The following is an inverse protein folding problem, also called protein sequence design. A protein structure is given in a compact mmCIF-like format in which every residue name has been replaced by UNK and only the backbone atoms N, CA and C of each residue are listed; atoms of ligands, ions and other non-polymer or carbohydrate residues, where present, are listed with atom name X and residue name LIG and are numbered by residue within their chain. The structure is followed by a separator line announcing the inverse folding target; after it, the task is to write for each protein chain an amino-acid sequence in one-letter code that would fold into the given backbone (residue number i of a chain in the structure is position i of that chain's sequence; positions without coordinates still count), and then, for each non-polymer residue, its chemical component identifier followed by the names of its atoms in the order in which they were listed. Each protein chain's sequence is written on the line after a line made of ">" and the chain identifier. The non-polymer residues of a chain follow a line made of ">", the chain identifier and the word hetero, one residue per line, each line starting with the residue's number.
data_IF_547981867787
#
_entry.id   IF_547981867787
#
_cell.length_a   1.000
_cell.length_b   1.000
_cell.length_c   1.000
_cell.angle_alpha   90.00
_cell.angle_beta   90.00
_cell.angle_gamma   90.00
#
_symmetry.space_group_name_H-M   'P 1'
#
loop_
_entity.id
_entity.type
_entity.pdbx_description
1 polymer ?
#
# COMPACT_ATOMS: atom_id res chain seq x y z
N UNK A 1 14.58 -32.18 0.92
CA UNK A 1 13.81 -31.76 -0.20
C UNK A 1 14.13 -29.89 -0.04
N UNK A 2 15.29 -29.70 0.04
CA UNK A 2 15.74 -28.14 -0.09
C UNK A 2 15.14 -27.96 -1.02
N UNK A 3 14.42 -26.25 -0.94
CA UNK A 3 14.21 -25.24 -1.94
C UNK A 3 12.85 -25.27 -2.94
N UNK A 4 11.87 -26.57 -3.12
CA UNK A 4 11.04 -26.90 -3.60
C UNK A 4 9.43 -25.97 -2.70
N UNK A 5 9.11 -25.51 -3.75
CA UNK A 5 7.96 -24.36 -3.15
C UNK A 5 7.16 -24.62 -3.55
N UNK A 6 5.67 -25.23 -3.33
CA UNK A 6 4.43 -25.69 -3.81
C UNK A 6 3.73 -24.07 -4.17
N UNK A 7 2.90 -24.41 -5.07
CA UNK A 7 1.90 -23.36 -5.21
C UNK A 7 0.67 -24.63 -5.50
N UNK A 8 -0.33 -23.77 -4.94
CA UNK A 8 -1.86 -24.25 -5.44
C UNK A 8 -1.93 -23.74 -6.53
N UNK A 9 -2.42 -24.71 -7.84
CA UNK A 9 -2.97 -23.95 -8.60
C UNK A 9 -4.95 -23.67 -8.26
N UNK A 10 -5.06 -22.88 -7.80
CA UNK A 10 -6.88 -22.75 -7.57
C UNK A 10 -7.40 -22.96 -9.07
N UNK A 11 -7.85 -23.85 -9.24
CA UNK A 11 -9.44 -23.70 -10.41
C UNK A 11 -10.41 -23.85 -9.62
N UNK A 12 -11.06 -22.42 -8.70
CA UNK A 12 -12.04 -22.39 -7.80
C UNK A 12 -12.11 -21.39 -6.91
N UNK A 13 -12.28 -20.22 -6.53
CA UNK A 13 -12.68 -18.80 -5.92
C UNK A 13 -13.97 -19.02 -5.02
N UNK A 14 -14.79 -20.18 -5.74
CA UNK A 14 -16.29 -20.72 -4.87
C UNK A 14 -16.23 -22.40 -4.56
N UNK A 15 -16.03 -22.40 -3.20
CA UNK A 15 -16.63 -23.62 -3.19
C UNK A 15 -17.87 -24.26 -3.19
N UNK A 16 -18.59 -25.06 -3.85
CA UNK A 16 -19.47 -25.64 -4.48
C UNK A 16 -20.92 -24.80 -3.33
N UNK A 17 -21.63 -24.76 -3.60
CA UNK A 17 -22.78 -24.24 -2.86
C UNK A 17 -23.38 -24.33 -1.39
N UNK A 18 -22.95 -25.54 -0.89
CA UNK A 18 -22.96 -26.36 0.08
C UNK A 18 -21.69 -26.26 1.10
N UNK A 19 -20.55 -26.06 0.43
CA UNK A 19 -19.28 -26.13 1.81
C UNK A 19 -18.94 -24.37 1.97
N UNK A 20 -19.84 -23.58 1.31
CA UNK A 20 -19.50 -22.20 1.63
C UNK A 20 -18.11 -22.34 1.17
N UNK A 21 -16.92 -21.07 1.61
CA UNK A 21 -16.01 -20.66 1.57
C UNK A 21 -14.63 -21.83 1.54
N UNK A 22 -14.29 -22.38 1.28
CA UNK A 22 -12.94 -23.41 1.31
C UNK A 22 -11.43 -22.52 1.09
N UNK A 23 -10.41 -22.57 2.14
CA UNK A 23 -9.63 -22.05 2.75
C UNK A 23 -8.49 -23.30 2.44
N UNK A 24 -7.51 -23.09 1.14
CA UNK A 24 -6.21 -24.61 1.78
C UNK A 24 -5.25 -23.59 2.05
N UNK A 25 -4.50 -23.94 3.07
CA UNK A 25 -3.48 -23.51 2.74
C UNK A 25 -2.01 -24.17 2.13
N UNK A 26 -0.73 -23.12 2.24
CA UNK A 26 0.21 -24.24 1.23
C UNK A 26 0.78 -24.89 2.26
N UNK A 27 1.13 -26.08 1.74
CA UNK A 27 1.68 -27.55 2.48
C UNK A 27 3.11 -26.69 3.07
N UNK A 28 2.82 -27.48 4.30
CA UNK A 28 3.97 -26.89 4.99
C UNK A 28 5.14 -27.95 5.42
N UNK A 29 6.10 -28.26 4.64
CA UNK A 29 7.11 -29.30 4.98
C UNK A 29 7.58 -29.41 6.27
N UNK A 30 7.77 -30.58 6.85
CA UNK A 30 8.14 -31.56 8.13
C UNK A 30 8.90 -32.27 8.23
N UNK A 31 10.17 -32.13 8.53
CA UNK A 31 12.14 -32.76 8.17
C UNK A 31 11.95 -32.46 6.26
N UNK A 32 12.74 -34.12 5.94
CA UNK A 32 12.69 -34.00 4.62
C UNK A 32 11.69 -35.41 3.89
N UNK A 33 10.85 -35.88 4.83
CA UNK A 33 10.11 -37.07 4.33
C UNK A 33 8.55 -36.86 4.60
N UNK A 34 8.08 -35.75 5.20
CA UNK A 34 6.56 -35.05 5.45
C UNK A 34 6.13 -34.08 4.94
N UNK A 35 4.67 -34.18 4.51
CA UNK A 35 4.25 -32.80 4.19
C UNK A 35 2.90 -32.74 4.92
N UNK A 36 2.73 -31.42 5.03
CA UNK A 36 1.38 -31.26 6.35
C UNK A 36 0.40 -30.29 5.39
N UNK A 37 -0.63 -30.97 5.22
CA UNK A 37 -2.18 -30.16 4.61
C UNK A 37 -2.74 -29.38 5.46
N UNK A 38 -3.17 -28.03 5.10
CA UNK A 38 -3.98 -27.95 6.41
C UNK A 38 -5.19 -26.72 5.60
N UNK A 39 -6.31 -26.21 6.11
CA UNK A 39 -7.12 -25.76 5.59
C UNK A 39 -8.62 -25.68 6.14
N UNK A 40 -9.56 -24.97 6.27
CA UNK A 40 -10.88 -24.52 7.03
C UNK A 40 -12.14 -24.58 5.66
N UNK A 41 -13.31 -25.08 6.05
CA UNK A 41 -14.28 -25.32 5.31
C UNK A 41 -15.48 -24.30 5.97
N UNK A 42 -16.24 -23.51 5.53
CA UNK A 42 -16.80 -22.35 6.14
C UNK A 42 -18.52 -22.92 6.25
N UNK A 43 -18.85 -23.88 6.12
CA UNK A 43 -19.96 -24.60 6.27
C UNK A 43 -19.67 -26.77 6.34
N UNK A 44 -18.90 -26.72 7.29
CA UNK A 44 -18.70 -28.37 7.12
C UNK A 44 -19.63 -29.50 8.25
N UNK A 45 -20.72 -28.93 8.82
CA UNK A 45 -21.67 -29.25 9.04
C UNK A 45 -20.79 -30.60 10.77
N UNK A 46 -21.96 -31.12 10.74
CA UNK A 46 -21.20 -32.43 11.54
C UNK A 46 -19.79 -33.04 11.08
N UNK A 47 -19.06 -32.23 9.65
CA UNK A 47 -17.72 -32.94 9.32
C UNK A 47 -17.33 -33.17 7.96
N UNK A 48 -16.55 -32.74 7.61
CA UNK A 48 -16.51 -32.80 5.71
C UNK A 48 -15.35 -33.81 5.45
N UNK A 49 -15.46 -35.12 4.64
CA UNK A 49 -14.20 -35.92 4.32
C UNK A 49 -13.09 -34.91 3.65
N UNK A 50 -11.87 -35.28 3.80
CA UNK A 50 -10.38 -34.70 3.00
C UNK A 50 -10.05 -35.57 2.50
N UNK A 51 -9.52 -36.44 1.56
CA UNK A 51 -8.51 -37.04 0.75
C UNK A 51 -7.46 -36.25 0.57
N UNK A 52 -6.36 -36.45 0.25
CA UNK A 52 -4.67 -35.95 0.42
C UNK A 52 -4.88 -37.05 -0.64
N UNK A 53 -4.26 -37.06 -2.03
CA UNK A 53 -3.75 -37.85 -3.22
C UNK A 53 -2.39 -37.66 -3.64
N UNK A 54 -1.94 -38.73 -4.45
CA UNK A 54 -0.50 -38.36 -5.13
C UNK A 54 -0.85 -39.18 -6.28
N UNK A 55 -0.91 -38.63 -7.37
CA UNK A 55 -1.72 -39.64 -8.72
C UNK A 55 -2.92 -40.41 -8.21
N UNK A 56 -3.00 -41.77 -8.76
CA UNK A 56 -3.57 -42.58 -8.15
C UNK A 56 -3.78 -42.61 -6.87
N UNK A 57 -2.94 -42.54 -6.04
CA UNK A 57 -2.68 -43.12 -4.61
C UNK A 57 -3.32 -42.42 -3.53
N UNK A 58 -4.70 -42.59 -2.75
CA UNK A 58 -4.64 -42.41 -1.69
C UNK A 58 -3.93 -41.87 -0.51
N UNK A 59 -3.15 -40.69 -0.28
CA UNK A 59 -1.93 -40.92 0.78
C UNK A 59 -2.73 -40.44 2.12
N UNK A 60 -3.68 -39.88 2.63
CA UNK A 60 -4.41 -40.01 3.52
C UNK A 60 -5.70 -39.16 3.49
N UNK A 61 -6.61 -40.00 4.27
CA UNK A 61 -8.38 -38.97 4.56
C UNK A 61 -8.06 -38.51 6.18
N UNK A 62 -8.83 -37.73 5.94
CA UNK A 62 -9.50 -36.74 7.39
C UNK A 62 -10.77 -36.17 7.24
N UNK A 63 -11.12 -35.93 8.33
CA UNK A 63 -12.29 -35.00 8.47
C UNK A 63 -12.23 -33.41 8.91
N UNK A 64 -12.22 -32.42 7.82
CA UNK A 64 -12.88 -30.95 8.35
C UNK A 64 -13.94 -30.53 8.87
N UNK A 65 -13.50 -30.34 10.24
CA UNK A 65 -14.66 -29.98 11.44
C UNK A 65 -14.06 -28.41 12.55
N UNK A 66 -14.30 -27.20 11.62
CA UNK A 66 -14.46 -26.88 10.43
C UNK A 66 -12.98 -26.74 9.63
N UNK A 67 -11.86 -27.21 10.54
CA UNK A 67 -9.89 -27.02 10.32
C UNK A 67 -9.75 -28.65 9.52
N UNK A 68 -8.97 -28.89 9.24
CA UNK A 68 -8.27 -29.76 8.88
C UNK A 68 -6.47 -29.75 8.86
N UNK A 69 -5.86 -30.91 9.66
CA UNK A 69 -4.63 -31.02 9.71
C UNK A 69 -4.25 -32.53 9.43
N UNK A 70 -3.43 -32.56 8.13
CA UNK A 70 -3.36 -33.63 7.75
C UNK A 70 -1.98 -34.08 7.02
N UNK A 71 -1.08 -34.73 7.44
CA UNK A 71 0.08 -35.13 7.28
C UNK A 71 -0.03 -36.28 6.31
N UNK A 72 0.95 -36.33 5.70
CA UNK A 72 1.39 -37.06 4.21
C UNK A 72 2.93 -37.51 4.20
N UNK A 73 3.53 -38.23 3.44
CA UNK A 73 4.28 -38.67 2.97
C UNK A 73 4.68 -37.83 1.85
N UNK A 74 5.81 -36.94 1.67
CA UNK A 74 6.33 -36.18 0.70
C UNK A 74 7.19 -36.47 -0.44
N UNK A 75 6.12 -36.39 -1.35
CA UNK A 75 6.45 -36.90 -2.82
C UNK A 75 7.01 -35.71 -3.96
N UNK A 76 7.63 -35.86 -4.91
CA UNK A 76 7.92 -34.86 -5.69
C UNK A 76 6.56 -35.20 -6.90
N UNK A 77 5.88 -34.17 -7.27
CA UNK A 77 4.78 -33.84 -8.70
C UNK A 77 3.22 -33.64 -8.01
N UNK A 78 2.36 -33.69 -8.00
CA UNK A 78 0.75 -33.34 -7.86
C UNK A 78 0.44 -33.70 -6.75
N UNK A 79 0.04 -33.34 -5.82
CA UNK A 79 -1.12 -33.65 -4.89
C UNK A 79 -2.78 -33.08 -5.12
N UNK A 80 -3.53 -33.68 -4.86
CA UNK A 80 -4.73 -33.73 -5.22
C UNK A 80 -5.67 -33.32 -3.58
N UNK A 81 -6.01 -32.18 -3.49
CA UNK A 81 -7.11 -32.61 -2.26
C UNK A 81 -8.36 -32.43 -2.57
N UNK A 82 -9.02 -33.85 -2.10
CA UNK A 82 -10.54 -33.94 -3.05
C UNK A 82 -11.61 -33.83 -1.48
N UNK A 83 -12.42 -33.19 -1.63
CA UNK A 83 -13.72 -33.30 -0.95
C UNK A 83 -15.10 -33.87 -1.12
N UNK A 84 -15.53 -34.71 -1.22
CA UNK A 84 -16.97 -35.03 -1.30
C UNK A 84 -17.80 -33.83 -1.17
N UNK A 85 -19.14 -33.09 -1.75
CA UNK A 85 -19.71 -31.68 -1.39
C UNK A 85 -21.28 -32.35 -1.60
N UNK A 86 -21.55 -33.21 -2.61
CA UNK A 86 -23.16 -33.94 -2.54
C UNK A 86 -23.29 -35.34 -3.39
N UNK A 87 -23.84 -36.05 -3.40
CA UNK A 87 -24.54 -37.61 -3.80
C UNK A 87 -25.29 -36.81 -4.79
N UNK A 88 -24.68 -37.92 -6.29
CA UNK A 88 -25.83 -37.26 -7.46
C UNK A 88 -25.87 -38.42 -8.01
N UNK A 89 -27.16 -39.25 -8.12
CA UNK A 89 -27.53 -40.65 -9.29
C UNK A 89 -26.51 -41.72 -8.36
N UNK A 90 -26.24 -41.79 -7.42
CA UNK A 90 -25.27 -42.91 -6.91
C UNK A 90 -23.82 -42.50 -7.15
N UNK A 91 -23.39 -41.44 -7.24
CA UNK A 91 -22.50 -41.27 -7.16
C UNK A 91 -21.87 -39.74 -6.52
N UNK A 92 -20.51 -40.12 -6.34
CA UNK A 92 -19.77 -38.43 -5.59
C UNK A 92 -19.78 -37.77 -6.51
N UNK A 93 -19.80 -36.39 -5.84
CA UNK A 93 -19.81 -35.24 -6.80
C UNK A 93 -18.57 -34.28 -5.99
N UNK A 94 -17.03 -34.45 -6.75
CA UNK A 94 -15.81 -34.38 -5.63
C UNK A 94 -15.35 -33.23 -5.92
N UNK A 95 -15.40 -32.21 -5.41
CA UNK A 95 -14.47 -30.69 -5.18
C UNK A 95 -13.01 -31.25 -5.22
N UNK A 96 -11.95 -30.92 -6.41
CA UNK A 96 -10.35 -31.19 -6.54
C UNK A 96 -9.62 -29.88 -5.99
N UNK A 97 -8.77 -29.93 -5.71
CA UNK A 97 -7.51 -28.49 -5.80
C UNK A 97 -6.66 -29.56 -5.95
N UNK A 98 -5.81 -28.75 -7.12
CA UNK A 98 -4.39 -29.21 -7.58
C UNK A 98 -3.31 -28.53 -6.85
N UNK A 99 -2.47 -29.21 -5.87
CA UNK A 99 -1.18 -28.44 -5.30
C UNK A 99 -0.06 -29.21 -6.10
N UNK A 100 1.00 -28.21 -7.18
CA UNK A 100 2.01 -28.94 -7.94
C UNK A 100 3.37 -28.47 -6.99
N UNK A 101 4.04 -29.44 -6.74
CA UNK A 101 5.62 -29.46 -6.56
C UNK A 101 6.26 -28.36 -7.41
N UNK A 102 6.11 -27.05 -7.42
CA UNK A 102 7.11 -26.22 -8.31
C UNK A 102 8.83 -26.76 -8.56
N UNK A 103 8.94 -27.65 -9.25
CA UNK A 103 10.36 -27.53 -9.50
C UNK A 103 10.31 -26.28 -10.49
N UNK A 104 11.87 -25.42 -10.28
CA UNK A 104 11.41 -24.44 -10.88
C UNK A 104 11.29 -24.64 -12.93
N UNK A 105 10.24 -23.89 -13.25
CA UNK A 105 10.43 -23.67 -14.82
C UNK A 105 10.78 -21.97 -14.45
N UNK A 106 12.34 -21.89 -15.00
CA UNK A 106 12.39 -20.69 -15.96
C UNK A 106 11.46 -20.77 -17.02
N UNK A 107 10.85 -19.84 -17.16
CA UNK A 107 9.59 -19.53 -17.75
C UNK A 107 10.07 -17.99 -18.14
N UNK A 108 11.53 -17.54 -18.20
CA UNK A 108 11.64 -16.40 -19.06
C UNK A 108 10.88 -16.51 -20.00
N UNK A 109 9.91 -15.06 -20.26
CA UNK A 109 9.58 -14.61 -21.92
C UNK A 109 9.63 -15.96 -22.93
N UNK A 110 8.35 -16.28 -23.56
CA UNK A 110 8.06 -16.91 -25.02
C UNK A 110 8.22 -15.62 -25.71
N UNK A 111 9.31 -14.94 -25.92
CA UNK A 111 10.03 -13.68 -26.32
C UNK A 111 11.78 -13.82 -26.29
N UNK A 112 11.89 -14.39 -27.23
CA UNK A 112 13.31 -14.40 -27.75
C UNK A 112 14.27 -13.54 -27.36
N UNK A 113 15.31 -13.77 -26.62
CA UNK A 113 16.36 -13.16 -26.58
C UNK A 113 17.22 -14.25 -26.40
N UNK A 114 18.81 -14.26 -27.12
CA UNK A 114 19.72 -14.76 -27.28
C UNK A 114 20.59 -15.03 -26.04
N UNK A 115 21.18 -15.81 -25.15
CA UNK A 115 22.07 -15.85 -24.32
C UNK A 115 23.43 -15.62 -24.62
N UNK A 116 23.59 -14.62 -24.36
CA UNK A 116 25.09 -14.37 -24.39
C UNK A 116 25.17 -12.72 -24.36
N UNK A 117 24.00 -12.63 -23.53
CA UNK A 117 24.89 -10.98 -22.77
C UNK A 117 25.69 -11.05 -21.21
N UNK A 118 27.09 -9.97 -20.79
CA UNK A 118 26.88 -9.91 -19.63
C UNK A 118 25.49 -9.51 -18.79
N UNK A 119 25.59 -9.66 -17.69
CA UNK A 119 24.67 -9.06 -16.42
C UNK A 119 24.68 -7.81 -16.93
N UNK A 120 23.25 -7.37 -17.26
CA UNK A 120 23.59 -5.43 -17.53
C UNK A 120 24.54 -5.29 -16.47
N UNK A 121 24.98 -4.26 -16.91
CA UNK A 121 26.08 -3.25 -15.85
C UNK A 121 24.58 -2.86 -15.40
N UNK A 122 24.64 -2.67 -13.74
CA UNK A 122 23.71 -1.69 -13.68
C UNK A 122 24.16 0.33 -14.17
N UNK A 123 22.94 0.03 -15.20
CA UNK A 123 22.84 1.10 -16.31
C UNK A 123 23.24 2.20 -15.36
N UNK A 124 23.12 3.30 -14.81
CA UNK A 124 23.58 4.47 -13.98
C UNK A 124 22.16 5.14 -14.50
N UNK A 125 20.86 5.59 -13.55
CA UNK A 125 19.78 6.16 -13.48
C UNK A 125 18.71 5.58 -13.98
N UNK A 126 17.37 5.42 -12.49
CA UNK A 126 16.47 5.70 -12.43
C UNK A 126 15.30 3.92 -12.35
N UNK A 127 14.57 4.77 -11.50
CA UNK A 127 13.57 3.72 -11.03
C UNK A 127 12.35 3.52 -11.91
N UNK A 128 12.19 2.02 -11.94
CA UNK A 128 11.86 1.31 -13.33
C UNK A 128 10.23 0.47 -12.85
N UNK A 129 9.64 -0.31 -13.98
CA UNK A 129 8.50 -1.12 -13.51
C UNK A 129 8.97 -2.54 -14.05
N UNK A 130 8.66 -3.35 -12.81
CA UNK A 130 8.58 -4.86 -12.60
C UNK A 130 7.01 -5.70 -12.69
N UNK A 131 7.26 -6.29 -13.79
CA UNK A 131 6.18 -7.08 -13.91
C UNK A 131 5.97 -8.23 -12.55
N UNK A 132 5.16 -8.14 -12.31
CA UNK A 132 4.08 -9.48 -10.90
C UNK A 132 3.45 -10.20 -11.59
N UNK A 133 2.86 -10.69 -11.21
CA UNK A 133 1.79 -11.80 -10.88
C UNK A 133 0.09 -10.57 -11.30
N UNK A 134 -0.62 -11.48 -12.66
CA UNK A 134 -1.62 -10.76 -12.36
C UNK A 134 -1.85 -9.75 -13.35
N UNK A 135 -0.94 -9.05 -13.66
CA UNK A 135 -0.51 -7.80 -14.65
C UNK A 135 -0.41 -7.04 -13.69
N UNK A 136 0.52 -6.85 -12.26
CA UNK A 136 0.72 -5.88 -11.13
C UNK A 136 1.85 -5.36 -11.89
N UNK A 137 2.12 -4.26 -11.86
CA UNK A 137 3.50 -3.33 -11.85
C UNK A 137 3.52 -3.38 -10.77
N UNK A 138 5.47 -3.76 -10.23
CA UNK A 138 5.89 -3.19 -8.70
C UNK A 138 7.36 -2.19 -9.35
N UNK A 139 7.72 -1.28 -8.16
CA UNK A 139 8.54 0.13 -8.59
C UNK A 139 10.18 -1.08 -8.55
N UNK A 140 10.97 -0.68 -9.12
CA UNK A 140 12.32 -1.05 -8.53
C UNK A 140 13.36 -0.46 -9.01
N UNK A 141 14.78 -0.65 -9.01
CA UNK A 141 15.70 0.12 -9.41
C UNK A 141 15.77 1.86 -8.74
N UNK A 142 14.92 2.01 -7.43
CA UNK A 142 14.50 3.27 -6.70
C UNK A 142 15.85 3.55 -5.93
N UNK A 143 15.68 4.71 -5.52
CA UNK A 143 16.90 5.72 -4.33
C UNK A 143 16.61 4.69 -3.04
N UNK A 144 15.46 4.15 -2.88
CA UNK A 144 15.60 3.85 -1.49
C UNK A 144 15.49 2.22 -1.34
N UNK A 145 15.73 1.78 -2.73
CA UNK A 145 15.37 0.12 -2.47
C UNK A 145 15.24 -0.69 -1.85
N UNK A 146 13.58 -0.26 -2.21
CA UNK A 146 11.92 -0.72 -2.03
C UNK A 146 11.94 -2.57 -2.26
N UNK A 147 12.69 -3.00 -3.04
CA UNK A 147 13.01 -4.23 -3.12
C UNK A 147 13.90 -4.89 -2.13
N UNK A 148 14.95 -4.23 -1.81
CA UNK A 148 15.70 -4.82 -0.64
C UNK A 148 15.32 -4.50 0.47
N UNK A 149 14.86 -3.62 0.85
CA UNK A 149 13.42 -3.45 1.98
C UNK A 149 12.54 -4.41 2.67
N UNK A 150 12.10 -5.09 1.34
CA UNK A 150 10.90 -6.29 1.37
C UNK A 150 11.92 -7.42 1.28
N UNK A 151 13.03 -8.12 0.77
CA UNK A 151 13.49 -8.88 0.69
C UNK A 151 14.23 -9.44 2.07
N UNK A 152 15.23 -8.29 2.20
CA UNK A 152 16.42 -8.47 3.18
C UNK A 152 16.18 -8.45 4.61
N UNK A 153 16.54 -9.07 5.34
CA UNK A 153 16.08 -9.25 7.01
C UNK A 153 16.93 -8.37 7.60
N UNK A 154 16.72 -7.50 8.07
CA UNK A 154 16.93 -5.90 9.00
C UNK A 154 16.67 -5.38 10.12
N UNK A 155 16.96 -4.39 10.72
CA UNK A 155 16.71 -3.39 11.48
C UNK A 155 16.65 -2.05 11.13
N UNK A 156 15.79 -0.98 11.71
CA UNK A 156 15.75 0.23 11.56
C UNK A 156 17.36 0.69 11.83
N UNK A 157 18.10 2.06 11.25
CA UNK A 157 19.81 2.30 11.63
C UNK A 157 19.65 2.71 13.25
N UNK A 158 20.50 3.09 14.31
CA UNK A 158 20.07 3.72 15.22
C UNK A 158 20.09 5.14 15.48
N UNK A 159 20.64 5.42 13.65
CA UNK A 159 20.12 6.87 14.08
C UNK A 159 19.07 7.13 12.91
N UNK A 160 18.17 6.16 12.74
CA UNK A 160 16.50 6.31 12.02
C UNK A 160 16.46 6.32 12.85
N UNK A 161 16.60 5.34 14.23
CA UNK A 161 15.53 5.54 15.39
C UNK A 161 15.31 6.50 16.06
N UNK A 162 16.69 7.10 16.42
CA UNK A 162 16.58 8.45 17.45
C UNK A 162 15.84 9.32 16.79
N UNK A 163 15.75 9.40 15.12
CA UNK A 163 15.21 10.51 14.49
C UNK A 163 13.68 10.20 15.10
N UNK A 164 13.35 9.46 14.61
CA UNK A 164 12.08 9.04 14.58
C UNK A 164 11.36 8.74 16.30
N UNK A 165 12.08 8.52 17.17
CA UNK A 165 11.81 8.73 18.54
C UNK A 165 11.88 10.22 18.80
N UNK A 166 12.70 11.16 18.73
CA UNK A 166 12.83 12.44 18.75
C UNK A 166 11.13 12.96 18.06
N UNK A 167 10.88 12.48 16.70
CA UNK A 167 9.60 13.13 16.25
C UNK A 167 8.10 12.72 17.17
N UNK A 168 8.41 11.27 17.77
CA UNK A 168 7.07 10.75 18.51
C UNK A 168 7.26 11.66 20.19
N UNK A 169 8.59 12.17 20.59
CA UNK A 169 8.43 13.13 21.85
C UNK A 169 7.86 14.21 21.68
N UNK A 170 8.00 14.66 20.60
CA UNK A 170 7.85 16.66 20.46
C UNK A 170 6.14 16.35 19.88
N UNK A 171 5.55 15.05 19.50
CA UNK A 171 3.93 15.27 19.17
C UNK A 171 3.51 15.64 20.29
N UNK A 172 3.44 15.25 21.76
CA UNK A 172 3.13 16.06 22.58
C UNK A 172 3.21 17.38 22.85
N UNK A 173 4.12 17.97 23.00
CA UNK A 173 4.69 19.07 22.60
C UNK A 173 3.71 20.25 22.11
N UNK A 174 4.24 19.16 20.76
CA UNK A 174 3.07 20.19 19.35
C UNK A 174 1.67 20.19 19.70
N UNK A 175 1.49 19.10 20.00
CA UNK A 175 -0.82 19.00 20.43
C UNK A 175 -0.92 20.10 21.58
N UNK A 176 0.19 20.51 22.34
CA UNK A 176 -0.22 21.18 23.43
C UNK A 176 -0.13 22.99 22.98
N UNK A 177 1.22 22.84 22.59
CA UNK A 177 1.64 24.32 22.03
C UNK A 177 0.90 24.91 20.97
N UNK A 178 0.34 23.85 20.43
CA UNK A 178 -0.45 24.61 18.86
C UNK A 178 -2.02 24.25 18.73
N UNK A 179 -2.22 23.52 20.14
CA UNK A 179 -3.73 23.45 20.47
C UNK A 179 -4.50 22.90 19.57
N UNK A 180 -3.51 21.19 19.20
CA UNK A 180 -4.77 20.24 18.10
C UNK A 180 -5.44 19.43 19.10
N UNK A 181 -6.23 19.28 18.32
CA UNK A 181 -6.86 18.18 18.93
C UNK A 181 -6.59 16.62 18.81
N UNK A 182 -5.86 16.45 17.81
CA UNK A 182 -5.14 15.06 17.31
C UNK A 182 -4.07 15.58 16.57
N UNK A 183 -2.65 14.46 17.00
CA UNK A 183 -1.59 14.15 15.85
C UNK A 183 -1.45 12.94 15.59
N UNK A 184 -1.49 12.63 14.50
CA UNK A 184 -0.98 11.30 14.49
C UNK A 184 0.65 11.22 12.81
N UNK A 185 0.96 10.06 12.65
CA UNK A 185 1.93 9.45 11.84
C UNK A 185 0.95 8.82 11.18
N UNK A 186 0.66 8.54 9.94
CA UNK A 186 0.22 7.30 8.92
C UNK A 186 1.56 7.08 7.74
N UNK A 187 1.68 5.58 8.00
CA UNK A 187 2.59 5.22 6.75
C UNK A 187 1.70 4.74 6.28
N UNK A 188 2.06 4.57 4.64
CA UNK A 188 1.05 4.34 3.61
C UNK A 188 2.32 3.02 3.32
N UNK A 189 1.26 1.55 3.42
CA UNK A 189 2.17 0.70 3.60
C UNK A 189 2.57 0.56 1.47
N UNK A 190 3.69 -0.68 1.37
CA UNK A 190 4.14 -0.62 0.52
C UNK A 190 2.99 -1.32 -0.38
N UNK A 191 3.26 -0.93 -1.90
CA UNK A 191 2.42 -2.24 -2.61
C UNK A 191 2.64 -3.73 -2.73
N UNK A 192 3.69 -3.83 -2.45
CA UNK A 192 4.45 -5.20 -2.37
C UNK A 192 4.05 -5.79 -0.77
N UNK A 193 3.90 -4.75 0.07
CA UNK A 193 3.35 -5.19 1.49
C UNK A 193 1.97 -5.68 1.57
N UNK A 194 0.90 -5.04 0.29
CA UNK A 194 -0.64 -5.17 0.29
C UNK A 194 -0.91 -6.33 -0.58
N UNK A 195 -0.18 -6.52 -2.02
CA UNK A 195 -0.05 -7.72 -2.52
C UNK A 195 1.09 -8.49 -2.82
N UNK A 196 1.50 -9.28 -1.70
CA UNK A 196 2.41 -9.80 -1.82
C UNK A 196 2.66 -11.06 -2.13
N UNK A 197 1.27 -11.43 -2.98
CA UNK A 197 0.53 -12.61 -3.71
C UNK A 197 0.85 -12.42 -4.91
N UNK A 198 1.05 -11.17 -5.11
CA UNK A 198 1.32 -10.71 -6.76
C UNK A 198 2.74 -10.17 -6.97
N UNK A 199 3.44 -10.26 -5.94
CA UNK A 199 4.84 -9.53 -6.02
C UNK A 199 5.91 -10.95 -6.23
N UNK A 200 6.96 -10.57 -7.35
CA UNK A 200 7.78 -12.18 -7.50
C UNK A 200 8.39 -11.91 -6.50
N UNK A 201 8.80 -11.18 -5.66
CA UNK A 201 9.63 -11.56 -4.51
C UNK A 201 9.07 -11.98 -3.24
N UNK A 202 10.02 -12.91 -2.54
CA UNK A 202 10.00 -13.50 -1.26
C UNK A 202 10.11 -12.39 -0.24
N UNK A 203 9.16 -12.33 0.52
CA UNK A 203 9.30 -11.07 1.48
C UNK A 203 10.05 -11.77 2.61
N UNK A 204 10.99 -11.11 3.50
CA UNK A 204 11.63 -11.68 4.52
C UNK A 204 11.18 -11.94 5.62
N UNK A 205 11.34 -12.18 6.62
CA UNK A 205 10.42 -12.39 8.28
C UNK A 205 10.41 -11.56 8.92
N UNK A 206 11.98 -10.74 9.18
CA UNK A 206 11.95 -9.36 10.13
C UNK A 206 12.58 -8.48 9.09
N UNK A 207 11.54 -7.46 8.28
CA UNK A 207 12.52 -6.43 7.93
C UNK A 207 12.89 -5.13 8.87
N UNK A 208 13.10 -4.00 8.06
CA UNK A 208 13.36 -3.16 8.90
C UNK A 208 12.29 -2.50 9.50
N UNK A 209 11.26 -2.17 8.06
CA UNK A 209 9.69 -2.09 8.47
C UNK A 209 9.25 -2.40 10.15
N UNK A 210 9.43 -3.95 9.82
CA UNK A 210 8.70 -5.09 10.94
C UNK A 210 9.46 -4.37 11.70
N UNK A 211 10.98 -3.96 11.81
CA UNK A 211 11.23 -3.34 13.62
C UNK A 211 10.70 -2.13 13.58
N UNK A 212 10.54 -1.11 12.64
CA UNK A 212 9.89 0.29 13.03
C UNK A 212 8.21 0.23 13.56
N UNK A 213 7.70 -0.89 12.86
CA UNK A 213 6.41 -1.41 13.89
C UNK A 213 5.90 -1.43 14.82
N UNK A 214 7.28 -2.55 15.43
CA UNK A 214 7.09 -3.10 16.66
C UNK A 214 7.96 -1.93 17.70
N UNK A 215 8.90 -1.36 17.32
CA UNK A 215 9.50 -0.58 18.14
C UNK A 215 8.39 1.01 18.51
N UNK A 216 7.34 1.39 17.67
CA UNK A 216 6.67 2.22 17.65
C UNK A 216 5.15 2.15 17.98
N UNK A 217 5.04 0.90 18.81
CA UNK A 217 3.63 0.09 17.85
C UNK A 217 2.57 1.14 19.55
N UNK A 218 3.22 1.73 20.28
CA UNK A 218 2.42 2.42 21.48
C UNK A 218 2.20 3.74 21.32
N UNK A 219 2.89 4.42 20.08
CA UNK A 219 2.99 5.34 19.36
C UNK A 219 1.60 6.42 18.79
N UNK A 220 1.62 7.20 18.71
CA UNK A 220 0.23 7.73 17.68
C UNK A 220 0.81 7.53 16.25
N UNK A 221 0.74 6.40 15.97
CA UNK A 221 1.34 5.49 14.32
C UNK A 221 -0.13 4.68 14.23
N UNK A 222 -0.49 4.89 12.76
CA UNK A 222 -1.21 4.04 12.08
C UNK A 222 -0.56 3.76 10.76
N UNK A 223 -0.90 2.43 10.70
CA UNK A 223 -0.62 1.68 9.25
C UNK A 223 -1.52 0.67 8.93
N UNK A 224 -2.31 1.34 8.17
CA UNK A 224 -3.56 0.95 7.49
C UNK A 224 -3.51 -0.76 6.26
N UNK A 225 -2.77 -1.76 7.20
CA UNK A 225 -2.31 -2.94 6.01
C UNK A 225 -3.43 -3.76 5.67
N UNK A 226 -4.21 -4.09 6.93
CA UNK A 226 -4.70 -5.21 7.28
C UNK A 226 -6.30 -4.80 6.48
N UNK A 227 -6.46 -3.40 6.82
CA UNK A 227 -8.27 -2.95 5.77
C UNK A 227 -7.65 -2.51 4.91
N UNK A 228 -6.53 -1.93 3.96
CA UNK A 228 -6.07 -2.25 2.39
C UNK A 228 -5.63 -3.70 2.27
N UNK A 229 -5.69 -4.56 3.05
CA UNK A 229 -5.27 -5.83 2.41
C UNK A 229 -6.99 -6.44 2.24
N UNK A 230 -7.34 -6.62 3.32
CA UNK A 230 -8.79 -7.69 3.03
C UNK A 230 -9.90 -6.69 1.37
N UNK A 231 -9.24 -5.48 1.21
CA UNK A 231 -9.82 -4.52 -0.11
C UNK A 231 -8.86 -4.70 -1.29
N UNK A 232 -7.99 -5.56 -1.32
CA UNK A 232 -6.72 -5.07 -1.54
C UNK A 232 -6.55 -5.24 -3.59
N UNK A 233 -7.57 -5.98 -3.96
CA UNK A 233 -7.99 -5.69 -5.79
C UNK A 233 -8.66 -4.20 -5.53
N UNK A 234 -8.67 -3.48 -4.97
CA UNK A 234 -9.17 -2.20 -5.54
C UNK A 234 -8.25 -1.26 -5.11
N UNK A 235 -7.45 -1.33 -3.78
CA UNK A 235 -6.51 0.13 -3.18
C UNK A 235 -5.51 0.22 -3.78
N UNK A 236 -4.92 -0.36 -4.77
CA UNK A 236 -3.47 -0.44 -5.82
C UNK A 236 -3.70 -0.45 -6.89
N UNK A 237 -3.32 0.53 -7.89
CA UNK A 237 -3.45 0.91 -9.39
C UNK A 237 -2.34 -0.42 -10.21
N UNK A 238 -3.22 -1.48 -11.13
CA UNK A 238 -2.55 -2.41 -11.63
C UNK A 238 -1.09 -1.74 -11.65
N UNK A 239 -1.61 -0.72 -12.69
CA UNK A 239 0.14 -0.21 -13.23
C UNK A 239 0.83 1.41 -12.42
N UNK A 240 0.20 1.43 -11.24
CA UNK A 240 1.14 2.57 -10.23
C UNK A 240 1.64 2.12 -9.04
N UNK A 241 2.10 3.19 -8.43
CA UNK A 241 3.04 2.87 -6.84
C UNK A 241 2.20 2.67 -5.91
N UNK A 242 1.15 3.87 -6.25
CA UNK A 242 0.08 4.06 -5.78
C UNK A 242 -0.86 3.41 -4.89
N UNK A 243 -1.49 4.08 -4.18
CA UNK A 243 -3.13 3.61 -3.47
C UNK A 243 -4.03 4.12 -4.54
N UNK A 244 -4.84 3.65 -5.25
CA UNK A 244 -6.12 4.75 -5.36
C UNK A 244 -6.90 5.59 -5.05
N UNK A 245 -7.74 6.27 -5.11
CA UNK A 245 -8.99 6.95 -4.65
C UNK A 245 -9.39 6.36 -3.26
N UNK A 246 -9.86 4.90 -3.56
CA UNK A 246 -10.57 4.18 -2.65
C UNK A 246 -9.61 3.71 -2.26
N UNK A 247 -8.54 3.20 -2.14
CA UNK A 247 -7.38 3.10 -1.14
C UNK A 247 -7.56 4.05 -0.32
N UNK A 248 -6.87 5.32 -0.80
CA UNK A 248 -6.68 6.64 -0.05
C UNK A 248 -7.77 6.86 1.26
N UNK A 249 -9.15 6.76 0.30
CA UNK A 249 -10.50 6.94 1.27
C UNK A 249 -10.34 5.61 2.37
N UNK A 250 -10.25 4.11 2.45
CA UNK A 250 -9.94 2.88 3.29
C UNK A 250 -9.26 3.65 3.91
N UNK A 251 -7.79 4.24 3.95
CA UNK A 251 -6.75 4.91 4.66
C UNK A 251 -7.37 6.15 5.59
N UNK A 252 -7.88 6.97 4.92
CA UNK A 252 -8.59 8.29 5.42
C UNK A 252 -9.74 7.77 6.98
N UNK A 253 -10.61 6.37 6.15
CA UNK A 253 -11.71 5.62 7.09
C UNK A 253 -10.82 5.43 8.25
N UNK A 254 -10.00 4.87 8.20
CA UNK A 254 -9.29 4.23 9.16
C UNK A 254 -8.43 5.38 10.35
N UNK A 255 -8.00 6.30 9.62
CA UNK A 255 -7.53 7.32 10.31
C UNK A 255 -8.73 8.34 11.17
N UNK A 256 -10.15 8.46 10.03
CA UNK A 256 -11.23 9.10 11.31
C UNK A 256 -11.78 8.55 12.33
N UNK A 257 -11.36 6.93 12.32
CA UNK A 257 -12.45 6.06 12.92
C UNK A 257 -11.20 5.72 14.34
N UNK A 258 -9.79 6.16 13.66
CA UNK A 258 -8.51 6.44 15.35
C UNK A 258 -8.82 7.72 15.95
N UNK A 259 -9.32 8.42 15.69
CA UNK A 259 -9.48 9.67 15.66
C UNK A 259 -11.11 10.18 16.57
N UNK A 260 -11.88 8.55 16.22
CA UNK A 260 -13.20 9.21 16.87
C UNK A 260 -13.97 10.16 15.72
N UNK A 261 -13.79 9.98 14.68
CA UNK A 261 -14.46 11.41 13.83
C UNK A 261 -15.53 10.14 12.91
N UNK A 262 -16.28 10.78 12.57
CA UNK A 262 -17.18 10.17 11.54
C UNK A 262 -16.43 9.85 9.93
N UNK A 263 -16.03 8.23 10.13
CA UNK A 263 -15.45 8.04 9.19
C UNK A 263 -16.25 7.55 7.97
N UNK A 264 -17.42 7.26 7.50
CA UNK A 264 -18.88 7.52 7.07
C UNK A 264 -18.65 8.35 5.76
N UNK A 265 -18.24 9.22 6.83
CA UNK A 265 -18.18 11.41 5.46
C UNK A 265 -17.50 11.02 4.54
N UNK A 266 -16.56 9.49 4.23
CA UNK A 266 -15.86 10.06 3.14
C UNK A 266 -16.03 9.17 2.34
N UNK A 267 -16.15 9.35 0.60
CA UNK A 267 -16.77 9.33 -0.54
C UNK A 267 -17.11 7.44 -0.21
N UNK A 268 -18.48 6.89 -0.56
CA UNK A 268 -18.60 5.43 -0.92
C UNK A 268 -19.33 5.09 -2.16
N UNK A 269 -18.87 6.14 -2.67
CA UNK A 269 -19.48 5.74 -4.38
C UNK A 269 -18.21 6.63 -5.38
N UNK A 270 -17.38 5.68 -6.23
CA UNK A 270 -16.35 5.62 -7.01
C UNK A 270 -16.98 5.53 -8.40
N UNK A 271 -16.18 6.40 -9.77
CA UNK A 271 -16.26 6.39 -11.09
C UNK A 271 -15.08 5.26 -11.46
N UNK A 272 -15.12 4.54 -12.02
CA UNK A 272 -14.41 3.02 -13.04
C UNK A 272 -13.39 4.51 -13.93
N UNK A 273 -12.50 4.64 -14.33
CA UNK A 273 -11.57 5.25 -15.04
C UNK A 273 -10.49 4.80 -15.72
N UNK A 274 -9.98 4.24 -16.79
CA UNK A 274 -8.45 4.38 -17.39
C UNK A 274 -7.85 5.24 -16.96
N UNK A 275 -6.86 4.59 -16.51
CA UNK A 275 -5.56 5.72 -15.52
C UNK A 275 -4.26 5.06 -16.32
N UNK A 276 -3.12 5.93 -16.36
CA UNK A 276 -1.71 5.35 -16.94
C UNK A 276 -1.14 5.78 -15.86
N UNK A 277 -1.15 5.07 -15.10
CA UNK A 277 -0.09 5.21 -13.52
C UNK A 277 1.31 5.44 -13.80
N UNK A 278 1.78 6.03 -12.61
CA UNK A 278 3.34 6.18 -12.40
C UNK A 278 4.27 5.02 -13.36
N UNK A 279 4.03 3.80 -12.61
CA UNK A 279 4.81 2.53 -13.76
C UNK A 279 4.82 2.28 -15.35
N UNK A 280 3.17 2.40 -15.26
CA UNK A 280 2.20 2.40 -16.50
C UNK A 280 3.22 3.38 -17.49
N UNK A 281 3.41 4.66 -17.11
CA UNK A 281 4.17 5.68 -18.19
C UNK A 281 5.33 5.09 -18.42
N UNK A 282 6.23 4.01 -18.02
CA UNK A 282 7.32 3.54 -18.28
C UNK A 282 7.85 2.57 -18.59
N UNK A 283 6.69 2.12 -19.61
CA UNK A 283 6.34 0.67 -20.57
C UNK A 283 6.48 1.58 -21.54
N UNK A 284 7.09 0.86 -22.89
CA UNK A 284 6.78 0.96 -24.02
C UNK A 284 6.39 0.17 -24.87
N UNK A 285 4.70 0.28 -25.43
CA UNK A 285 4.15 1.57 -25.28
C UNK A 285 3.71 1.55 -24.10
N UNK A 286 3.14 2.88 -23.54
CA UNK A 286 2.74 3.30 -22.41
C UNK A 286 1.38 1.92 -22.12
N UNK A 287 1.29 1.91 -20.27
CA UNK A 287 0.28 0.76 -20.11
C UNK A 287 -0.79 1.66 -19.00
N UNK A 288 -2.58 1.07 -19.24
CA UNK A 288 -3.03 2.31 -18.70
C UNK A 288 -4.17 0.98 -17.83
N UNK A 289 -4.66 0.92 -16.75
CA UNK A 289 -5.63 0.56 -16.36
C UNK A 289 -6.79 1.21 -15.44
N UNK A 290 -7.22 0.09 -15.53
CA UNK A 290 -9.26 0.80 -14.85
C UNK A 290 -9.05 0.89 -13.40
N UNK A 291 -9.18 2.15 -12.55
CA UNK A 291 -9.32 2.21 -11.20
C UNK A 291 -10.28 2.76 -10.59
N UNK A 292 -10.85 2.70 -9.71
CA UNK A 292 -11.49 3.44 -9.02
C UNK A 292 -11.45 4.94 -8.23
N UNK A 293 -11.98 6.06 -8.63
CA UNK A 293 -11.61 7.10 -8.67
C UNK A 293 -12.53 7.71 -8.40
N UNK A 294 -12.58 9.22 -7.52
CA UNK A 294 -13.68 10.04 -6.64
C UNK A 294 -14.48 10.05 -8.01
N UNK A 295 -15.95 10.15 -7.96
CA UNK A 295 -17.21 10.23 -9.01
C UNK A 295 -17.18 12.54 -9.05
N UNK A 296 -16.93 12.81 -7.53
CA UNK A 296 -17.04 14.23 -7.59
C UNK A 296 -15.44 14.61 -8.36
N UNK A 297 -16.05 15.73 -9.15
CA UNK A 297 -14.70 17.00 -9.51
C UNK A 297 -14.19 17.81 -8.18
N UNK A 298 -13.45 16.87 -7.75
CA UNK A 298 -12.73 17.85 -5.98
C UNK A 298 -11.70 19.13 -6.75
N UNK A 299 -11.41 19.44 -7.79
CA UNK A 299 -10.93 20.72 -8.43
C UNK A 299 -11.83 21.63 -7.93
N UNK A 300 -13.05 21.58 -7.75
CA UNK A 300 -14.31 22.74 -7.42
C UNK A 300 -13.67 23.02 -5.84
N UNK A 301 -13.59 21.88 -5.23
CA UNK A 301 -12.98 22.24 -3.76
C UNK A 301 -11.55 22.49 -3.30
N UNK A 302 -10.60 22.54 -4.43
CA UNK A 302 -9.06 23.38 -4.45
C UNK A 302 -9.22 24.59 -4.24
N UNK A 303 -9.49 25.49 -3.68
CA UNK A 303 -9.37 27.23 -3.57
C UNK A 303 -7.86 27.81 -3.81
N UNK A 304 -7.05 27.14 -3.63
CA UNK A 304 -5.49 27.26 -3.48
C UNK A 304 -4.57 26.22 -3.55
N UNK A 305 -3.86 26.35 -4.86
CA UNK A 305 -2.81 25.23 -5.52
C UNK A 305 -1.31 26.56 -5.41
N UNK A 306 -0.36 26.14 -4.80
CA UNK A 306 0.82 26.92 -5.63
C UNK A 306 1.75 26.18 -6.79
N UNK A 307 1.14 25.36 -7.30
CA UNK A 307 1.85 24.38 -8.12
C UNK A 307 3.25 24.44 -8.26
N UNK A 308 4.21 24.00 -7.16
CA UNK A 308 5.61 23.94 -7.07
C UNK A 308 5.43 22.59 -7.21
N UNK A 309 6.21 21.63 -7.79
CA UNK A 309 6.03 20.83 -7.42
C UNK A 309 6.89 19.87 -6.97
N UNK A 310 6.55 18.77 -5.68
CA UNK A 310 6.87 18.50 -4.91
C UNK A 310 7.06 19.18 -3.92
N UNK A 311 8.60 19.14 -3.19
CA UNK A 311 9.19 19.71 -2.16
C UNK A 311 8.74 21.74 -2.01
N UNK A 312 8.09 22.02 -0.94
CA UNK A 312 7.46 23.10 -1.72
C UNK A 312 5.86 23.17 -2.00
N UNK A 313 5.09 22.17 -1.93
CA UNK A 313 3.87 22.21 -2.61
C UNK A 313 3.15 22.69 -1.37
N UNK A 314 2.11 23.56 -1.95
CA UNK A 314 0.75 23.55 -0.47
C UNK A 314 -0.05 24.00 -1.55
N UNK A 315 -1.30 22.94 -1.08
CA UNK A 315 -2.85 23.14 -1.51
C UNK A 315 -3.73 22.98 -0.55
N UNK A 316 -4.83 23.97 -0.27
CA UNK A 316 -5.76 24.43 0.69
C UNK A 316 -7.21 23.48 -0.36
N UNK A 317 -8.02 22.87 0.29
CA UNK A 317 -9.04 22.48 -0.47
C UNK A 317 -10.00 22.84 1.28
N UNK A 318 -11.37 23.29 0.26
CA UNK A 318 -12.29 23.66 1.34
C UNK A 318 -13.88 23.03 0.74
N UNK A 319 -14.52 22.44 1.86
CA UNK A 319 -15.97 21.92 2.20
C UNK A 319 -16.77 22.51 3.24
N UNK A 320 -17.57 23.13 2.92
CA UNK A 320 -18.20 23.69 3.52
C UNK A 320 -19.70 22.80 3.99
N UNK A 321 -19.83 21.79 3.76
CA UNK A 321 -20.78 20.73 4.19
C UNK A 321 -20.11 19.35 4.69
N UNK A 322 -18.87 19.51 4.91
CA UNK A 322 -18.31 18.97 5.69
C UNK A 322 -18.54 18.57 7.22
N UNK A 323 -18.45 17.48 7.59
CA UNK A 323 -19.17 17.23 9.14
C UNK A 323 -18.11 17.57 10.11
N UNK A 324 -17.23 17.67 9.85
CA UNK A 324 -16.01 17.90 11.11
C UNK A 324 -15.38 19.65 10.64
N UNK A 325 -15.81 20.14 11.27
CA UNK A 325 -15.52 21.42 11.54
C UNK A 325 -14.20 21.76 11.95
N UNK A 326 -13.60 22.55 11.16
CA UNK A 326 -12.13 22.71 11.66
C UNK A 326 -11.20 22.26 10.52
N UNK A 327 -9.58 22.54 10.94
CA UNK A 327 -8.58 22.55 9.54
C UNK A 327 -7.81 21.46 10.29
N UNK A 328 -8.02 20.58 8.87
CA UNK A 328 -6.66 19.48 8.74
C UNK A 328 -5.30 20.19 8.16
N UNK A 329 -4.31 19.83 8.74
CA UNK A 329 -2.88 20.07 7.75
C UNK A 329 -2.59 18.54 7.83
N UNK A 330 -1.87 18.82 6.43
CA UNK A 330 -0.97 17.13 5.96
C UNK A 330 -0.25 17.40 5.76
N UNK A 331 1.32 16.97 6.12
CA UNK A 331 2.82 16.75 5.82
C UNK A 331 2.79 15.32 5.52
N UNK A 332 2.98 15.31 3.98
CA UNK A 332 3.08 14.27 3.34
C UNK A 332 3.74 13.94 2.30
N UNK A 333 3.77 12.63 1.29
CA UNK A 333 4.52 12.92 0.40
C UNK A 333 3.76 12.29 -0.81
N UNK A 334 3.98 11.91 -2.20
CA UNK A 334 2.75 11.94 -3.05
C UNK A 334 1.50 10.84 -2.87
N UNK A 335 1.57 9.71 -2.25
CA UNK A 335 0.52 9.13 -1.14
C UNK A 335 -0.16 10.61 -0.42
N UNK A 336 -0.38 11.30 -0.22
CA UNK A 336 -0.71 12.02 0.63
C UNK A 336 -1.94 13.00 -0.40
N UNK A 337 -1.52 12.95 -1.26
CA UNK A 337 -2.22 13.62 -2.53
C UNK A 337 -3.64 13.47 -2.63
N UNK A 338 -3.95 12.01 -2.63
CA UNK A 338 -5.10 11.14 -2.99
C UNK A 338 -5.79 10.96 -1.24
N UNK A 339 -5.03 11.28 -0.33
CA UNK A 339 -5.69 11.09 0.88
C UNK A 339 -5.98 12.14 1.66
N UNK A 340 -5.65 13.48 0.61
CA UNK A 340 -6.04 14.88 1.16
C UNK A 340 -7.49 15.08 0.49
N UNK A 341 -7.08 14.48 -0.81
CA UNK A 341 -8.71 14.68 -1.69
C UNK A 341 -9.88 13.94 -1.08
N UNK A 342 -9.53 12.61 -0.02
CA UNK A 342 -10.41 11.90 0.56
C UNK A 342 -10.74 12.45 2.03
N UNK A 343 -9.72 12.93 2.54
CA UNK A 343 -9.96 13.55 3.58
C UNK A 343 -11.04 15.30 3.29
N UNK A 344 -10.79 15.71 2.39
CA UNK A 344 -11.50 17.14 1.97
C UNK A 344 -13.55 16.56 2.09
N UNK A 345 -13.48 15.52 2.08
CA UNK A 345 -15.01 15.17 2.25
C UNK A 345 -15.48 15.33 3.95
N UNK A 346 -14.77 14.76 4.53
CA UNK A 346 -14.64 14.92 6.23
C UNK A 346 -14.42 16.24 6.88
N UNK A 347 -13.69 16.82 6.30
CA UNK A 347 -12.97 17.89 6.78
C UNK A 347 -13.89 19.42 6.55
N UNK A 348 -13.73 20.46 7.11
CA UNK A 348 -14.05 21.99 6.60
C UNK A 348 -13.24 22.65 5.60
N UNK A 349 -11.88 22.28 6.37
CA UNK A 349 -10.30 22.68 5.68
C UNK A 349 -9.77 21.67 5.61
N UNK A 350 -9.10 21.16 4.29
CA UNK A 350 -7.38 19.99 4.36
C UNK A 350 -6.62 21.17 3.86
N UNK A 351 -5.51 21.44 4.66
CA UNK A 351 -4.40 21.94 3.91
C UNK A 351 -3.41 20.85 3.81
N UNK A 352 -2.43 20.61 2.14
CA UNK A 352 -1.77 19.85 2.01
C UNK A 352 -0.24 20.73 1.81
N UNK A 353 0.71 19.81 2.60
CA UNK A 353 2.03 20.11 2.40
C UNK A 353 2.92 19.10 2.24
N UNK A 354 3.87 19.26 1.02
CA UNK A 354 4.22 17.96 0.34
C UNK A 354 5.84 18.40 1.24
N UNK A 355 6.02 17.42 2.16
CA UNK A 355 6.73 17.34 3.31
C UNK A 355 6.93 15.81 4.29
N UNK A 356 6.93 15.21 3.32
CA UNK A 356 6.93 13.55 4.03
C UNK A 356 7.38 13.50 5.02
N UNK A 357 6.66 13.03 6.12
CA UNK A 357 6.22 13.11 7.92
C UNK A 357 7.31 14.46 8.25
N UNK A 358 7.82 15.71 7.78
CA UNK A 358 8.37 16.77 8.07
C UNK A 358 7.41 18.04 8.55
N UNK A 359 7.76 18.44 10.30
CA UNK A 359 7.06 19.63 10.66
C UNK A 359 7.50 20.61 10.18
N UNK A 360 6.96 21.18 9.46
CA UNK A 360 7.33 23.18 9.55
C UNK A 360 6.24 23.65 10.67
N UNK A 361 7.29 23.84 11.95
CA UNK A 361 6.44 24.66 12.90
C UNK A 361 6.02 26.14 12.48
N UNK A 362 6.32 26.65 11.87
CA UNK A 362 5.81 28.36 10.94
C UNK A 362 4.63 28.11 10.47
N UNK A 363 4.66 27.07 9.44
CA UNK A 363 3.59 26.50 8.76
C UNK A 363 2.03 26.43 8.99
N UNK A 364 2.27 25.06 10.79
CA UNK A 364 1.41 25.18 11.75
C UNK A 364 1.02 26.43 12.39
N UNK A 365 1.69 27.37 12.63
CA UNK A 365 1.65 28.66 13.83
C UNK A 365 0.76 29.71 12.68
N UNK A 366 0.94 29.30 11.40
CA UNK A 366 0.49 30.05 10.14
C UNK A 366 -1.01 29.66 9.91
N UNK A 367 -1.41 28.43 9.71
CA UNK A 367 -2.57 28.26 9.21
C UNK A 367 -3.58 27.75 10.46
N UNK A 368 -2.90 27.42 12.12
CA UNK A 368 -3.52 27.02 12.93
C UNK A 368 -4.25 26.11 12.73
N UNK A 369 -4.29 24.53 12.63
CA UNK A 369 -4.59 23.89 12.08
C UNK A 369 -5.64 23.26 13.45
N UNK A 370 -6.81 22.40 13.59
CA UNK A 370 -7.38 21.72 14.55
C UNK A 370 -6.74 20.20 14.69
N UNK A 371 -6.21 19.93 13.45
CA UNK A 371 -5.97 18.65 13.57
C UNK A 371 -4.37 18.53 12.53
N UNK A 372 -3.23 17.51 12.73
CA UNK A 372 -2.29 17.46 12.25
C UNK A 372 -2.30 15.60 11.96
N UNK A 373 -1.47 15.69 10.86
CA UNK A 373 -1.28 14.81 10.05
C UNK A 373 -0.28 14.61 9.47
N UNK A 374 0.67 14.03 9.92
CA UNK A 374 2.50 13.21 9.14
C UNK A 374 1.77 12.14 8.18
N UNK A 375 2.36 12.14 7.05
CA UNK A 375 2.17 10.95 5.89
C UNK A 375 3.70 10.69 5.26
N UNK A 376 3.97 9.20 5.62
CA UNK A 376 4.77 8.96 4.73
C UNK A 376 4.75 7.68 4.06
N UNK A 377 5.28 7.06 2.48
CA UNK A 377 5.11 5.93 2.75
C UNK A 377 6.34 5.24 2.90
N UNK A 378 6.15 3.72 3.00
CA UNK A 378 7.10 2.80 4.06
C UNK A 378 8.49 2.90 3.39
N UNK A 379 7.81 2.94 2.39
CA UNK A 379 9.78 2.85 1.50
C UNK A 379 10.86 4.26 2.05
N UNK A 380 10.43 5.11 2.64
CA UNK A 380 10.98 5.92 3.51
C UNK A 380 11.10 6.07 4.59
N UNK A 381 10.46 5.20 5.31
CA UNK A 381 10.72 4.88 7.14
C UNK A 381 12.19 4.70 7.39
N UNK A 382 12.72 3.77 6.46
CA UNK A 382 13.84 3.92 6.93
C UNK A 382 15.24 4.95 7.02
N UNK A 383 14.72 6.16 6.51
CA UNK A 383 15.30 6.72 6.64
C UNK A 383 14.67 8.22 8.24
N UNK A 384 15.29 9.53 7.88
CA UNK A 384 14.81 10.10 8.70
C UNK A 384 14.10 11.28 8.35
N UNK A 385 12.85 11.38 9.18
CA UNK A 385 11.86 12.88 8.40
C UNK A 385 12.25 14.15 8.25
N UNK A 386 12.15 15.02 7.60
CA UNK A 386 12.58 16.38 7.45
C UNK A 386 11.70 17.43 8.50
N UNK A 387 12.02 17.07 9.77
CA UNK A 387 11.33 18.32 10.77
C UNK A 387 12.42 19.51 10.91
N UNK A 388 11.51 20.45 11.12
CA UNK A 388 12.30 21.84 11.34
C UNK A 388 13.05 21.97 9.88
N UNK A 389 12.45 21.68 9.19
CA UNK A 389 12.54 22.16 7.50
C UNK A 389 11.59 23.11 7.00
N UNK A 390 11.85 24.35 6.76
CA UNK A 390 10.51 25.54 5.99
C UNK A 390 10.15 24.75 5.00
N UNK A 391 8.74 24.99 4.46
CA UNK A 391 8.42 24.50 3.29
C UNK A 391 8.74 25.95 2.65
N UNK A 392 8.67 26.59 2.61
CA UNK A 392 8.92 28.09 1.88
C UNK A 392 10.15 28.06 1.35
N UNK A 393 11.44 27.62 2.17
CA UNK A 393 12.71 27.50 2.09
C UNK A 393 12.86 26.33 0.17
N UNK A 394 12.12 25.36 0.89
CA UNK A 394 11.67 23.77 -0.44
C UNK A 394 11.37 24.63 -1.35
N UNK A 395 10.58 25.40 -1.28
CA UNK A 395 9.42 26.35 -2.24
C UNK A 395 10.75 26.67 -2.87
N UNK A 396 11.43 28.14 -2.56
CA UNK A 396 12.32 28.65 -3.12
C UNK A 396 13.43 28.06 -4.05
N UNK A 397 13.87 26.90 -3.07
CA UNK A 397 14.71 26.24 -4.24
C UNK A 397 14.26 25.55 -5.37
N UNK A 398 12.97 25.62 -5.10
CA UNK A 398 12.49 24.74 -6.43
C UNK A 398 12.29 25.64 -7.77
N UNK A 399 11.54 26.77 -7.11
CA UNK A 399 11.46 28.01 -7.86
C UNK A 399 13.01 28.27 -8.73
N UNK A 400 14.13 28.60 -7.76
CA UNK A 400 15.36 29.09 -8.42
C UNK A 400 15.74 27.80 -9.49
N UNK A 401 15.35 26.54 -9.86
CA UNK A 401 15.66 25.26 -10.55
C UNK A 401 14.33 25.66 -11.60
N UNK A 402 13.56 26.31 -11.68
CA UNK A 402 12.78 26.42 -12.67
C UNK A 402 13.40 27.50 -14.01
N UNK A 403 13.03 27.15 -15.25
CA UNK A 403 13.06 28.33 -16.00
C UNK A 403 12.88 29.49 -16.00
N UNK A 404 13.43 30.73 -16.16
CA UNK A 404 12.99 32.15 -15.83
C UNK A 404 11.54 32.28 -16.48
N UNK A 405 11.17 31.81 -17.63
CA UNK A 405 9.65 32.07 -18.46
C UNK A 405 8.70 31.03 -17.17
N UNK A 406 8.60 30.21 -16.54
CA UNK A 406 7.83 29.52 -16.20
C UNK A 406 8.13 29.58 -14.33
N UNK A 407 9.01 30.58 -13.90
CA UNK A 407 8.69 31.58 -12.77
C UNK A 407 8.39 32.46 -12.78
N UNK A 408 8.45 33.12 -13.97
CA UNK A 408 7.51 34.52 -13.88
C UNK A 408 6.01 34.20 -14.08
N UNK A 409 5.97 33.24 -14.65
CA UNK A 409 4.19 32.74 -15.22
C UNK A 409 3.66 32.25 -14.08
N UNK A 410 4.62 31.33 -13.31
CA UNK A 410 4.03 30.87 -12.04
C UNK A 410 4.20 32.24 -10.33
N UNK A 411 5.00 33.26 -10.80
CA UNK A 411 5.14 34.14 -9.65
C UNK A 411 3.92 35.27 -10.03
N UNK A 412 3.45 35.45 -11.19
CA UNK A 412 2.22 36.53 -11.63
C UNK A 412 1.19 36.49 -11.35
N UNK A 413 0.97 34.26 -11.60
CA UNK A 413 -0.12 33.78 -10.62
C UNK A 413 -0.03 33.71 -9.27
N UNK A 414 0.73 33.70 -8.48
CA UNK A 414 0.63 33.59 -7.26
C UNK A 414 0.97 35.05 -6.31
N UNK A 415 1.46 36.20 -7.19
CA UNK A 415 0.75 37.35 -6.89
C UNK A 415 -0.85 37.77 -7.02
N UNK A 416 -1.74 37.13 -8.14
CA UNK A 416 -3.14 37.22 -8.11
C UNK A 416 -3.82 36.57 -7.07
N UNK A 417 -3.38 35.29 -6.30
CA UNK A 417 -4.11 34.90 -4.94
C UNK A 417 -4.71 35.69 -4.43
N UNK A 418 -5.94 35.60 -3.93
CA UNK A 418 -6.82 35.96 -2.87
C UNK A 418 -5.77 36.65 -1.33
N UNK A 419 -6.18 38.06 -0.78
CA UNK A 419 -5.89 38.43 0.23
C UNK A 419 -5.48 37.34 1.19
N UNK A 420 -6.49 36.50 1.61
CA UNK A 420 -6.00 35.13 2.48
C UNK A 420 -5.11 34.44 2.59
N UNK A 421 -5.09 33.96 0.92
CA UNK A 421 -3.74 33.28 0.80
C UNK A 421 -2.26 33.76 0.87
N UNK A 422 -2.25 34.90 0.73
CA UNK A 422 -0.79 36.16 0.82
C UNK A 422 0.03 35.90 1.60
N UNK A 423 -0.25 35.17 2.88
CA UNK A 423 0.53 34.64 4.13
C UNK A 423 1.03 33.14 3.51
N UNK A 424 0.89 32.34 2.23
CA UNK A 424 1.19 31.10 1.62
C UNK A 424 2.15 31.64 0.91
N UNK A 425 2.28 33.00 0.02
CA UNK A 425 2.73 33.54 -1.27
C UNK A 425 3.72 34.47 -0.76
N UNK A 426 3.73 35.31 -0.07
CA UNK A 426 5.26 36.33 0.36
C UNK A 426 6.07 35.79 0.79
N UNK A 427 6.03 34.63 1.78
CA UNK A 427 7.69 34.00 2.05
C UNK A 427 8.15 32.91 0.75
N UNK A 428 7.81 32.47 -0.33
CA UNK A 428 8.46 32.09 -1.20
C UNK A 428 9.01 32.96 -2.28
N UNK A 429 8.83 34.28 -1.86
CA UNK A 429 9.75 35.22 -2.51
C UNK A 429 10.66 36.19 -1.87
N UNK A 430 10.53 36.38 -0.73
CA UNK A 430 11.31 36.69 0.53
C UNK A 430 12.61 36.03 0.46
#
# INVERSE_FOLDING_TARGET
>A
MKGATWAIGQHGAQGPDQLGKVWIAQPLPVGDDRLVFSGHVGNAGDGVSVSIRHGADILAIGTANPGFVIDVPARKGVYHIEMPVRQEQGQDVVCRWEVVDQERQDMALVGMVQRGAPAPSAASGGAQALLGRMGQLFLIGDTNDSVGQFTRSGSLSEASASEWTNIFSRMPEWQERFGLEKIMLMVAPAKEEVLRDYYPFRRAFNTAFDNFRKRFAEQPLLIPIWELWNRRHLTYGATDTHWTDYGATIAGQTLLKRWDLPGDALPQEFAVRQKIGDLGSKLTPPTSNFELVFREKLSERLVFDNEINNHGNIRVYRNGSAPIAGKLLIFGDSFGTNLTEALSYGFQEVVYAYQPAGVDTNLVRLLKPTHLLLQITQRFVHGAPATDHSIFESGRKKLATMSEQKREELQARLKTAPAEFQPLVTPLFD
#
